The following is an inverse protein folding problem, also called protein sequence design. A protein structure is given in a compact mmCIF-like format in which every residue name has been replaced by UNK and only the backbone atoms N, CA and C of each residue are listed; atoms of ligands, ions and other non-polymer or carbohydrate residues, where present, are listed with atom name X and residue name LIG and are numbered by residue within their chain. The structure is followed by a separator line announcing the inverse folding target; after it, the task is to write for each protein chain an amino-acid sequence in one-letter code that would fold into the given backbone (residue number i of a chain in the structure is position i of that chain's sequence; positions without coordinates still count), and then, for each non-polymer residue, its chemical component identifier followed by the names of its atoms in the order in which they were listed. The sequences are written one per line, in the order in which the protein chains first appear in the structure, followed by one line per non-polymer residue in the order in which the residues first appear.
data_IF_551508847494
#
_entry.id   IF_551508847494
#
_cell.length_a   1.000
_cell.length_b   1.000
_cell.length_c   1.000
_cell.angle_alpha   90.00
_cell.angle_beta   90.00
_cell.angle_gamma   90.00
#
_symmetry.space_group_name_H-M   'P 1'
#
loop_
_entity.id
_entity.type
_entity.pdbx_description
1 polymer ?
#
# COMPACT_ATOMS: atom_id res chain seq x y z
N UNK A 1 19.86 -1.24 54.15
CA UNK A 1 18.87 -1.54 53.20
C UNK A 1 18.84 -3.24 53.60
N UNK A 2 17.30 -3.10 54.27
CA UNK A 2 16.64 -4.52 54.50
C UNK A 2 16.46 -4.95 53.36
N UNK A 3 16.71 -6.43 53.15
CA UNK A 3 16.43 -7.15 52.26
C UNK A 3 14.88 -7.12 51.92
N UNK A 4 13.95 -6.99 51.75
CA UNK A 4 12.17 -7.37 51.21
C UNK A 4 12.76 -8.47 50.95
N UNK A 5 11.33 -9.57 51.45
CA UNK A 5 11.62 -10.80 51.00
C UNK A 5 10.53 -11.31 50.38
N UNK A 6 10.06 -11.61 49.05
CA UNK A 6 9.40 -11.72 47.71
C UNK A 6 8.51 -13.52 47.80
N UNK A 7 7.45 -13.50 47.51
CA UNK A 7 6.85 -15.04 47.27
C UNK A 7 6.43 -14.52 45.95
N UNK A 8 6.05 -15.51 45.06
CA UNK A 8 4.79 -15.90 43.90
C UNK A 8 5.23 -16.99 43.04
N UNK A 9 4.29 -16.91 42.33
CA UNK A 9 4.41 -17.90 41.58
C UNK A 9 3.84 -17.72 40.16
N UNK A 10 4.19 -18.35 38.89
CA UNK A 10 4.02 -17.85 37.36
C UNK A 10 2.97 -18.84 37.21
N UNK A 11 2.18 -19.48 37.11
CA UNK A 11 1.23 -20.30 36.65
C UNK A 11 1.42 -20.76 35.12
N UNK A 12 1.46 -19.58 34.59
CA UNK A 12 1.60 -19.84 32.92
C UNK A 12 0.42 -19.20 31.93
N UNK A 13 0.36 -19.61 30.81
CA UNK A 13 -0.68 -19.22 29.70
C UNK A 13 -2.01 -19.65 29.83
N UNK A 14 -2.97 -19.26 30.64
CA UNK A 14 -4.16 -19.93 30.97
C UNK A 14 -5.57 -19.05 30.29
N UNK A 15 -5.79 -19.75 29.32
CA UNK A 15 -7.26 -18.91 28.34
C UNK A 15 -6.64 -17.91 27.65
N UNK A 16 -5.66 -17.60 27.11
CA UNK A 16 -5.34 -16.86 26.40
C UNK A 16 -4.04 -15.42 27.38
N UNK A 17 -4.12 -15.81 28.46
CA UNK A 17 -3.97 -14.85 29.48
C UNK A 17 -2.33 -14.89 30.32
N UNK A 18 -1.53 -13.98 30.84
CA UNK A 18 -0.57 -14.66 31.55
C UNK A 18 -1.01 -14.41 32.85
N UNK A 19 -1.19 -15.91 33.56
CA UNK A 19 -1.48 -15.63 35.24
C UNK A 19 -0.70 -15.88 35.95
N UNK A 20 -0.90 -15.22 37.49
CA UNK A 20 0.16 -15.77 38.74
C UNK A 20 -0.19 -15.29 40.23
N UNK A 21 0.12 -14.93 40.68
CA UNK A 21 0.86 -14.52 41.69
C UNK A 21 1.55 -14.03 42.50
N UNK A 22 1.56 -12.53 43.04
CA UNK A 22 2.75 -12.14 43.98
C UNK A 22 2.65 -11.24 45.15
N UNK A 23 3.25 -11.70 46.39
CA UNK A 23 3.01 -11.05 47.47
C UNK A 23 4.82 -10.28 47.69
N UNK A 24 4.67 -9.50 48.77
CA UNK A 24 5.40 -9.31 49.97
C UNK A 24 5.53 -10.04 51.39
N UNK A 25 6.52 -10.93 51.86
CA UNK A 25 6.27 -11.53 52.69
C UNK A 25 6.32 -10.74 54.16
N UNK A 26 6.98 -9.42 53.92
CA UNK A 26 7.20 -8.58 55.39
C UNK A 26 5.57 -8.07 55.27
N UNK A 27 4.90 -7.67 54.48
CA UNK A 27 4.14 -6.97 54.81
C UNK A 27 2.69 -7.66 53.97
N UNK A 28 2.57 -8.87 53.48
CA UNK A 28 1.32 -9.47 52.99
C UNK A 28 0.64 -8.62 52.29
N UNK A 29 0.82 -7.62 51.56
CA UNK A 29 0.43 -6.94 50.62
C UNK A 29 0.59 -7.50 49.45
N UNK A 30 -0.32 -6.60 48.46
CA UNK A 30 -0.25 -6.80 46.69
C UNK A 30 1.04 -5.85 46.59
N UNK A 31 1.85 -6.56 45.40
CA UNK A 31 3.11 -5.70 44.94
C UNK A 31 2.78 -5.87 43.49
N UNK A 32 3.27 -4.72 42.74
CA UNK A 32 3.40 -4.67 41.01
C UNK A 32 4.53 -5.49 40.80
N UNK A 33 3.59 -5.72 39.68
CA UNK A 33 4.51 -7.25 38.77
C UNK A 33 4.84 -6.44 37.28
N UNK A 34 5.76 -7.08 37.03
CA UNK A 34 5.99 -6.05 35.79
C UNK A 34 6.03 -7.44 34.52
N UNK A 35 5.22 -7.60 33.02
CA UNK A 35 5.67 -8.93 32.65
C UNK A 35 6.63 -8.08 31.43
N UNK A 36 7.58 -9.37 31.28
CA UNK A 36 8.71 -9.71 30.66
C UNK A 36 8.28 -10.40 29.35
N UNK A 37 8.09 -10.20 27.84
CA UNK A 37 8.52 -10.89 26.62
C UNK A 37 9.25 -10.92 25.95
N UNK A 38 10.03 -12.09 25.62
CA UNK A 38 11.72 -12.02 24.74
C UNK A 38 12.52 -10.70 25.47
N UNK A 39 12.62 -10.69 27.14
CA UNK A 39 12.62 -9.64 27.72
C UNK A 39 12.68 -8.33 27.72
N UNK A 40 11.82 -7.98 26.86
CA UNK A 40 11.26 -6.76 26.76
C UNK A 40 9.88 -6.47 27.74
N UNK A 41 10.43 -5.44 29.15
CA UNK A 41 9.10 -4.70 29.83
C UNK A 41 7.76 -4.56 28.61
N UNK A 42 7.10 -5.05 29.14
CA UNK A 42 5.55 -4.59 28.41
C UNK A 42 4.47 -4.16 29.31
N UNK A 43 4.16 -4.37 30.30
CA UNK A 43 3.36 -3.80 31.20
C UNK A 43 3.47 -3.77 32.72
N UNK A 44 2.77 -3.21 33.44
CA UNK A 44 3.24 -3.06 35.14
C UNK A 44 1.56 -3.11 35.81
N UNK A 45 1.51 -4.16 36.54
CA UNK A 45 -0.02 -4.59 37.06
C UNK A 45 0.45 -4.45 38.51
N UNK A 46 -0.28 -3.90 39.24
CA UNK A 46 -0.83 -4.71 40.54
C UNK A 46 -1.74 -5.95 41.00
N UNK A 47 -0.74 -6.99 41.37
CA UNK A 47 -1.03 -8.30 41.90
C UNK A 47 -2.18 -8.23 42.92
N UNK A 48 -3.60 -7.77 42.82
CA UNK A 48 -4.80 -7.37 43.76
C UNK A 48 -5.81 -8.52 43.42
N UNK A 49 -5.92 -9.30 42.63
CA UNK A 49 -7.00 -9.85 42.18
C UNK A 49 -6.72 -10.90 43.19
N UNK A 50 -8.58 -11.78 43.84
CA UNK A 50 -8.47 -13.06 44.79
C UNK A 50 -8.02 -14.16 44.17
N UNK A 51 -7.61 -14.95 45.31
CA UNK A 51 -6.86 -16.13 44.58
C UNK A 51 -7.19 -16.89 45.72
N UNK A 52 -7.66 -17.98 45.81
CA UNK A 52 -9.09 -18.81 46.99
C UNK A 52 -7.59 -19.80 47.37
N UNK A 53 -7.13 -20.35 46.34
CA UNK A 53 -6.22 -21.54 46.29
C UNK A 53 -4.58 -20.61 47.00
N UNK A 54 -3.94 -19.25 47.18
CA UNK A 54 -3.13 -19.07 47.67
C UNK A 54 -3.53 -18.58 49.44
N UNK A 55 -5.16 -18.00 49.49
CA UNK A 55 -5.34 -17.69 50.94
C UNK A 55 -5.76 -19.39 51.92
N UNK A 56 -6.16 -20.57 51.05
CA UNK A 56 -5.70 -21.66 51.52
C UNK A 56 -4.65 -22.54 51.84
N UNK A 57 -3.54 -21.83 51.22
CA UNK A 57 -2.31 -22.28 51.86
C UNK A 57 -1.83 -21.54 53.17
N UNK A 58 -2.70 -20.56 53.59
CA UNK A 58 -2.47 -20.22 54.46
C UNK A 58 -0.66 -18.76 54.57
N UNK A 59 -0.90 -18.11 53.45
CA UNK A 59 0.14 -17.47 52.82
C UNK A 59 -0.15 -16.07 52.83
N UNK A 60 -1.35 -16.34 52.52
CA UNK A 60 -1.99 -14.39 52.92
C UNK A 60 -3.55 -14.39 52.88
N UNK A 61 -3.92 -13.02 52.99
CA UNK A 61 -5.36 -12.61 52.93
C UNK A 61 -6.16 -13.29 51.24
N UNK A 62 -5.01 -13.28 50.60
CA UNK A 62 -5.53 -14.31 48.65
C UNK A 62 -6.10 -13.32 47.94
N UNK A 63 -5.26 -11.39 48.19
CA UNK A 63 -5.36 -10.41 47.05
C UNK A 63 -4.15 -10.03 46.86
N UNK A 64 -3.73 -11.43 45.91
CA UNK A 64 -2.33 -11.15 45.52
C UNK A 64 -2.09 -11.84 43.95
N UNK A 65 -3.29 -12.08 43.47
CA UNK A 65 -3.01 -12.96 41.86
C UNK A 65 -3.41 -11.75 40.67
N UNK A 66 -2.63 -11.44 39.90
CA UNK A 66 -2.12 -10.94 38.58
C UNK A 66 -2.70 -11.89 36.92
N UNK A 67 -3.19 -11.10 36.15
CA UNK A 67 -3.24 -11.24 34.81
C UNK A 67 -3.23 -10.61 33.77
N UNK A 68 -1.81 -10.84 32.55
CA UNK A 68 -1.61 -10.01 31.56
C UNK A 68 -2.28 -10.82 30.31
N UNK A 69 -3.16 -9.81 29.21
CA UNK A 69 -3.32 -9.98 28.39
C UNK A 69 -1.66 -9.71 26.85
N UNK A 70 -1.79 -10.39 26.24
CA UNK A 70 -0.70 -10.65 25.44
C UNK A 70 -0.78 -9.76 24.16
N UNK A 71 -0.50 -8.75 24.63
CA UNK A 71 -0.15 -7.40 23.35
C UNK A 71 -0.14 -7.89 21.76
N UNK A 72 -1.17 -6.99 20.57
CA UNK A 72 -1.01 -7.89 19.56
C UNK A 72 0.57 -7.25 18.79
N UNK A 73 1.23 -6.94 19.50
CA UNK A 73 3.00 -7.03 18.78
C UNK A 73 3.40 -8.01 19.25
N UNK A 74 3.20 -9.41 19.60
CA UNK A 74 3.48 -10.44 19.77
C UNK A 74 2.38 -11.59 19.42
N UNK A 75 1.55 -11.22 18.60
CA UNK A 75 0.46 -12.25 17.98
C UNK A 75 1.24 -12.02 16.90
N UNK A 76 2.26 -12.69 16.72
CA UNK A 76 2.72 -12.50 15.24
C UNK A 76 3.38 -13.64 14.61
N UNK A 77 2.80 -15.09 15.32
CA UNK A 77 3.21 -16.66 15.07
C UNK A 77 4.15 -16.67 14.56
N UNK A 78 5.26 -16.29 15.68
CA UNK A 78 6.68 -16.57 16.32
C UNK A 78 6.60 -17.49 17.99
N UNK A 79 7.53 -18.13 18.30
CA UNK A 79 7.41 -18.23 19.66
C UNK A 79 8.36 -17.13 20.80
N UNK A 80 7.47 -17.25 21.35
CA UNK A 80 7.92 -15.96 22.44
C UNK A 80 8.26 -16.71 24.24
N UNK A 81 9.24 -16.10 24.46
CA UNK A 81 9.53 -16.50 25.89
C UNK A 81 8.69 -15.24 26.78
N UNK A 82 8.28 -15.80 27.82
CA UNK A 82 7.34 -14.62 28.59
C UNK A 82 8.05 -14.82 30.38
N UNK A 83 8.42 -13.72 31.35
CA UNK A 83 8.59 -14.48 32.11
C UNK A 83 8.02 -12.97 33.38
N UNK A 84 7.32 -12.94 34.46
CA UNK A 84 7.33 -11.84 35.10
C UNK A 84 7.95 -11.67 36.53
N UNK A 85 8.13 -10.20 36.53
CA UNK A 85 9.46 -10.04 37.15
C UNK A 85 8.42 -8.87 38.70
N UNK A 86 8.99 -8.89 39.63
CA UNK A 86 8.74 -7.92 41.16
C UNK A 86 8.98 -6.37 40.30
N UNK A 87 8.52 -5.53 40.57
CA UNK A 87 8.28 -4.38 40.01
C UNK A 87 9.76 -3.93 40.83
N UNK A 88 10.76 -3.25 40.57
CA UNK A 88 11.65 -2.64 41.24
C UNK A 88 12.64 -3.90 42.53
N UNK A 89 12.95 -4.63 41.85
CA UNK A 89 13.37 -5.89 42.41
C UNK A 89 13.86 -6.78 41.08
N UNK A 90 15.28 -7.71 41.56
CA UNK A 90 15.57 -8.67 40.74
C UNK A 90 15.61 -10.19 40.79
N UNK A 91 14.08 -9.90 41.55
CA UNK A 91 13.62 -11.12 41.53
C UNK A 91 12.37 -11.38 40.20
N UNK A 92 12.73 -12.67 39.66
CA UNK A 92 11.72 -13.46 38.36
C UNK A 92 11.21 -14.52 39.38
N UNK A 93 9.67 -14.18 38.85
CA UNK A 93 8.81 -15.51 39.53
C UNK A 93 8.98 -16.73 38.88
N UNK A 94 8.81 -17.79 39.88
CA UNK A 94 9.11 -19.23 39.19
C UNK A 94 8.10 -19.08 38.93
N UNK A 95 8.29 -20.36 37.75
CA UNK A 95 7.12 -21.77 37.26
C UNK A 95 7.66 -22.80 36.79
N UNK A 96 6.43 -23.94 36.73
CA UNK A 96 6.69 -25.30 36.60
C UNK A 96 6.82 -25.93 35.30
N UNK A 97 6.80 -24.89 34.13
CA UNK A 97 6.60 -24.72 33.01
C UNK A 97 7.39 -24.51 31.83
N UNK A 98 7.46 -24.51 30.71
CA UNK A 98 7.90 -23.69 29.46
C UNK A 98 6.99 -22.69 29.45
N UNK A 99 7.73 -21.34 29.85
CA UNK A 99 6.36 -20.02 29.60
C UNK A 99 7.19 -19.38 28.70
N UNK A 100 6.57 -20.26 27.42
CA UNK A 100 6.88 -20.37 26.35
C UNK A 100 4.91 -19.49 25.31
N UNK A 101 4.69 -18.96 24.53
CA UNK A 101 3.60 -19.32 23.75
C UNK A 101 3.49 -19.15 22.37
N UNK A 102 2.97 -19.22 21.41
CA UNK A 102 2.72 -18.88 20.06
C UNK A 102 1.43 -18.15 19.48
N UNK A 103 1.11 -17.35 19.09
CA UNK A 103 -0.26 -16.72 18.84
C UNK A 103 -0.19 -16.11 17.36
N UNK A 104 -1.22 -16.38 16.65
CA UNK A 104 -1.07 -15.99 15.24
C UNK A 104 -2.86 -15.91 14.82
N UNK A 105 -3.21 -16.17 13.56
CA UNK A 105 -4.07 -15.83 12.47
C UNK A 105 -5.48 -16.92 13.16
N UNK A 106 -6.71 -16.04 13.99
CA UNK A 106 -7.20 -16.85 14.37
C UNK A 106 -8.49 -17.42 13.81
N UNK A 107 -9.05 -18.75 14.26
CA UNK A 107 -10.06 -19.90 13.22
C UNK A 107 -10.65 -19.16 12.65
N UNK A 108 -11.61 -18.26 13.01
CA UNK A 108 -12.41 -17.15 12.69
C UNK A 108 -11.99 -16.34 11.18
N UNK A 109 -11.02 -15.64 11.54
CA UNK A 109 -10.28 -15.16 10.57
C UNK A 109 -10.27 -16.13 9.30
N UNK A 110 -9.44 -17.32 9.59
CA UNK A 110 -9.22 -18.32 8.28
C UNK A 110 -10.39 -18.67 7.56
N UNK A 111 -11.42 -18.91 8.28
CA UNK A 111 -12.96 -19.24 7.58
C UNK A 111 -13.37 -18.55 7.21
N UNK A 112 -13.29 -16.77 7.24
CA UNK A 112 -13.75 -15.92 6.56
C UNK A 112 -12.85 -15.79 5.56
N UNK A 113 -12.01 -15.88 5.35
CA UNK A 113 -10.82 -15.78 4.18
C UNK A 113 -11.35 -16.92 3.26
N UNK A 114 -10.99 -18.25 3.58
CA UNK A 114 -11.91 -19.27 3.01
C UNK A 114 -13.49 -19.24 2.03
N UNK A 115 -14.67 -18.75 3.45
CA UNK A 115 -15.57 -18.44 2.51
C UNK A 115 -15.26 -16.70 1.44
N UNK A 116 -14.61 -16.36 1.67
CA UNK A 116 -14.49 -15.00 0.34
C UNK A 116 -13.89 -15.47 -0.86
N UNK A 117 -12.72 -16.39 -0.36
CA UNK A 117 -12.05 -16.33 -1.72
C UNK A 117 -13.34 -17.79 -2.35
N UNK A 118 -13.80 -18.75 -2.16
CA UNK A 118 -14.89 -19.56 -2.42
C UNK A 118 -16.09 -18.60 -3.38
N UNK A 119 -16.69 -17.36 -2.64
CA UNK A 119 -16.78 -16.52 -3.19
C UNK A 119 -16.49 -16.03 -4.70
N UNK A 120 -15.11 -15.38 -4.84
CA UNK A 120 -14.63 -15.07 -5.69
C UNK A 120 -14.37 -15.99 -6.83
N UNK A 121 -14.19 -16.66 -6.27
CA UNK A 121 -13.62 -18.13 -7.21
C UNK A 121 -15.00 -18.58 -8.34
N UNK A 122 -16.20 -18.77 -7.24
CA UNK A 122 -17.57 -18.71 -7.99
C UNK A 122 -18.27 -17.99 -8.80
N UNK A 123 -17.75 -16.85 -8.55
CA UNK A 123 -18.15 -15.95 -9.16
C UNK A 123 -16.71 -15.67 -10.89
N UNK A 124 -16.22 -15.86 -10.68
CA UNK A 124 -14.70 -15.93 -11.60
C UNK A 124 -15.04 -17.01 -12.91
N UNK A 125 -14.47 -16.43 -14.09
CA UNK A 125 -14.27 -17.02 -15.06
C UNK A 125 -12.55 -17.36 -15.47
N UNK A 126 -12.23 -18.77 -15.42
CA UNK A 126 -10.46 -18.16 -15.95
C UNK A 126 -10.42 -19.03 -16.97
N UNK A 127 -9.81 -18.80 -18.24
CA UNK A 127 -8.96 -18.69 -19.28
C UNK A 127 -7.56 -18.85 -19.04
N UNK A 128 -6.94 -19.92 -20.50
CA UNK A 128 -5.46 -19.90 -20.01
C UNK A 128 -5.14 -18.48 -21.60
N UNK A 129 -3.83 -17.95 -21.49
CA UNK A 129 -3.94 -17.43 -22.75
C UNK A 129 -2.82 -17.88 -23.50
N UNK A 130 -2.04 -17.45 -24.14
CA UNK A 130 -0.67 -18.03 -25.20
C UNK A 130 0.55 -17.98 -24.80
N UNK A 131 0.56 -17.86 -23.43
CA UNK A 131 2.12 -18.03 -22.92
C UNK A 131 1.71 -19.17 -21.83
N UNK A 132 3.29 -19.10 -21.25
CA UNK A 132 2.88 -20.50 -20.18
C UNK A 132 3.72 -19.51 -18.71
N UNK A 133 3.24 -20.15 -17.96
CA UNK A 133 3.59 -20.10 -16.63
C UNK A 133 5.04 -20.87 -16.39
N UNK A 134 5.94 -20.05 -16.68
CA UNK A 134 7.38 -20.78 -16.77
C UNK A 134 8.15 -20.89 -15.14
N UNK A 135 8.18 -22.27 -15.04
CA UNK A 135 8.85 -22.51 -13.60
C UNK A 135 10.22 -21.78 -13.42
N UNK A 136 10.27 -21.26 -11.88
CA UNK A 136 11.43 -20.75 -11.50
C UNK A 136 11.39 -18.94 -12.33
N UNK A 137 10.43 -18.85 -13.27
CA UNK A 137 10.30 -17.49 -13.76
C UNK A 137 9.60 -16.53 -12.56
N UNK A 138 10.09 -15.20 -12.61
CA UNK A 138 9.22 -14.13 -11.96
C UNK A 138 7.80 -14.22 -12.36
N UNK A 139 6.87 -13.78 -11.84
CA UNK A 139 5.61 -13.16 -12.16
C UNK A 139 5.00 -12.22 -12.05
N UNK A 140 4.02 -11.64 -12.11
CA UNK A 140 3.45 -10.65 -12.59
C UNK A 140 1.70 -10.82 -12.25
N UNK A 141 1.33 -10.47 -11.26
CA UNK A 141 0.13 -10.11 -10.52
C UNK A 141 -0.72 -8.69 -10.99
N UNK A 142 -1.27 -8.92 -12.55
CA UNK A 142 -1.94 -7.70 -12.92
C UNK A 142 -3.35 -7.35 -13.02
N UNK A 143 -4.07 -6.94 -12.06
CA UNK A 143 -5.20 -6.28 -11.81
C UNK A 143 -5.72 -5.11 -12.46
N UNK A 144 -7.17 -5.64 -12.92
CA UNK A 144 -7.65 -4.53 -14.09
C UNK A 144 -8.65 -4.00 -13.99
N UNK A 145 -9.29 -3.13 -14.40
CA UNK A 145 -10.75 -2.46 -14.41
C UNK A 145 -11.04 -1.86 -15.48
N UNK A 146 -11.37 -2.64 -16.63
CA UNK A 146 -12.48 -2.36 -17.94
C UNK A 146 -13.62 -2.25 -18.36
N UNK A 147 -14.25 -1.35 -18.33
CA UNK A 147 -15.74 -1.75 -19.07
C UNK A 147 -16.14 -1.55 -20.32
N UNK A 148 -14.79 -1.32 -21.54
CA UNK A 148 -14.96 -1.35 -22.82
C UNK A 148 -14.96 -2.37 -23.63
N UNK A 149 -14.55 -3.56 -23.24
CA UNK A 149 -14.37 -4.86 -23.53
C UNK A 149 -13.19 -4.47 -24.58
N UNK A 150 -12.09 -3.62 -24.72
CA UNK A 150 -11.29 -3.46 -25.34
C UNK A 150 -10.06 -3.42 -24.54
N UNK A 151 -8.86 -3.94 -24.95
CA UNK A 151 -7.50 -3.84 -24.32
C UNK A 151 -6.87 -1.86 -24.87
N UNK A 152 -6.45 -1.53 -23.28
CA UNK A 152 -6.28 -0.29 -24.19
C UNK A 152 -4.37 -0.49 -24.24
N UNK A 153 -4.15 1.24 -24.80
CA UNK A 153 -2.89 1.21 -25.20
C UNK A 153 -1.70 1.06 -23.96
N UNK A 154 -1.84 1.41 -22.87
CA UNK A 154 -1.22 1.51 -21.78
C UNK A 154 -1.31 0.05 -21.35
N UNK A 155 -2.70 -0.50 -20.79
CA UNK A 155 -2.79 -2.17 -20.63
C UNK A 155 -1.51 -3.13 -21.40
N UNK A 156 -1.70 -2.91 -23.10
CA UNK A 156 -0.93 -3.43 -23.71
C UNK A 156 0.24 -3.13 -23.91
N UNK A 157 0.73 -2.33 -23.49
CA UNK A 157 2.46 -1.90 -23.65
C UNK A 157 2.80 -1.86 -21.87
N UNK A 158 2.39 -2.03 -20.89
CA UNK A 158 2.67 -3.13 -19.85
C UNK A 158 2.05 -4.18 -19.72
N UNK A 159 1.73 -4.85 -20.64
CA UNK A 159 1.43 -6.27 -20.87
C UNK A 159 2.96 -6.84 -21.68
N UNK A 160 3.63 -5.96 -23.10
CA UNK A 160 4.81 -6.42 -23.65
C UNK A 160 5.80 -6.05 -22.50
N UNK A 161 5.58 -5.14 -22.07
CA UNK A 161 7.14 -4.23 -21.25
C UNK A 161 7.12 -5.82 -20.08
N UNK A 162 6.34 -6.34 -19.42
CA UNK A 162 6.47 -7.25 -18.61
C UNK A 162 6.88 -8.74 -19.03
N UNK A 163 6.69 -9.02 -20.94
CA UNK A 163 6.52 -10.22 -21.17
C UNK A 163 8.40 -9.97 -21.62
N UNK A 164 8.32 -8.96 -22.38
CA UNK A 164 9.93 -8.69 -22.65
C UNK A 164 11.15 -8.78 -21.46
N UNK A 165 10.44 -8.70 -20.47
CA UNK A 165 11.40 -8.63 -19.24
C UNK A 165 11.59 -10.28 -18.48
N UNK A 166 10.65 -10.91 -19.60
CA UNK A 166 10.62 -12.44 -19.13
C UNK A 166 9.59 -12.83 -17.40
N UNK A 167 9.00 -11.92 -17.30
CA UNK A 167 7.37 -12.15 -16.48
C UNK A 167 6.49 -12.99 -16.81
N UNK A 168 5.95 -14.06 -16.09
CA UNK A 168 5.16 -14.65 -16.94
C UNK A 168 3.91 -13.89 -16.28
N UNK A 169 2.71 -13.42 -17.08
CA UNK A 169 1.75 -12.56 -16.48
C UNK A 169 0.51 -13.30 -16.36
N UNK A 170 -0.21 -13.15 -14.61
CA UNK A 170 -1.56 -13.66 -14.68
C UNK A 170 -2.39 -12.43 -14.51
N UNK A 171 -3.22 -12.39 -15.21
CA UNK A 171 -3.81 -11.19 -15.15
C UNK A 171 -5.61 -11.53 -14.69
N UNK A 172 -5.90 -10.32 -14.08
CA UNK A 172 -7.55 -10.04 -13.59
C UNK A 172 -7.80 -8.84 -14.01
N UNK A 173 -9.05 -9.30 -14.56
CA UNK A 173 -9.79 -7.95 -15.06
C UNK A 173 -11.30 -8.43 -14.30
N UNK A 174 -11.40 -7.18 -13.88
CA UNK A 174 -12.58 -6.99 -13.02
C UNK A 174 -14.15 -6.10 -13.30
N UNK A 175 -13.78 -7.04 -14.65
CA UNK A 175 -15.53 -7.31 -15.39
C UNK A 175 -15.84 -8.49 -15.95
N UNK A 176 -16.70 -8.77 -15.95
CA UNK A 176 -17.30 -9.71 -16.91
C UNK A 176 -18.16 -9.63 -18.41
N UNK A 177 -18.65 -8.21 -18.06
CA UNK A 177 -19.10 -8.06 -19.49
C UNK A 177 -17.85 -7.85 -20.98
N UNK A 178 -18.45 -8.61 -21.27
CA UNK A 178 -17.52 -8.51 -23.01
C UNK A 178 -15.99 -9.02 -22.61
N UNK A 179 -15.71 -9.81 -21.78
CA UNK A 179 -14.82 -10.56 -21.34
C UNK A 179 -13.73 -11.02 -22.28
N UNK A 180 -14.80 -11.78 -23.35
CA UNK A 180 -14.41 -12.75 -24.72
C UNK A 180 -13.94 -11.97 -25.45
N UNK A 181 -14.35 -11.13 -25.64
CA UNK A 181 -13.26 -9.48 -26.73
C UNK A 181 -11.97 -9.09 -26.20
N UNK A 182 -12.70 -8.50 -24.87
CA UNK A 182 -11.38 -8.33 -23.71
C UNK A 182 -10.10 -9.60 -23.85
N UNK A 183 -10.22 -10.96 -23.61
CA UNK A 183 -9.56 -11.76 -23.71
C UNK A 183 -8.89 -12.19 -24.70
N UNK A 184 -9.97 -12.07 -25.91
CA UNK A 184 -8.81 -12.48 -27.44
C UNK A 184 -7.69 -11.38 -27.31
N UNK A 185 -8.08 -10.38 -26.71
CA UNK A 185 -7.10 -8.96 -27.01
C UNK A 185 -5.66 -9.10 -26.23
N UNK A 186 -5.81 -10.05 -25.06
CA UNK A 186 -5.08 -9.67 -23.95
C UNK A 186 -4.36 -11.63 -23.66
N UNK A 187 -4.75 -12.24 -24.53
CA UNK A 187 -4.58 -13.26 -24.34
C UNK A 187 -2.88 -13.70 -25.20
N UNK A 188 -2.62 -12.88 -26.25
CA UNK A 188 -1.05 -13.41 -26.49
C UNK A 188 -0.10 -12.72 -25.79
N UNK A 189 -0.31 -12.57 -24.64
CA UNK A 189 0.22 -11.49 -23.23
C UNK A 189 0.59 -12.59 -22.06
N UNK A 190 -0.62 -13.14 -21.50
CA UNK A 190 -0.88 -13.43 -20.61
C UNK A 190 -0.68 -15.23 -20.53
N UNK A 191 -0.36 -15.78 -19.30
CA UNK A 191 -0.18 -17.27 -19.10
C UNK A 191 -1.70 -17.64 -18.64
N UNK A 192 -1.92 -16.76 -17.73
CA UNK A 192 -3.56 -16.97 -17.22
C UNK A 192 -4.53 -15.60 -17.16
N UNK A 193 -5.66 -15.50 -17.09
CA UNK A 193 -6.69 -14.52 -17.39
C UNK A 193 -7.75 -15.03 -16.88
N UNK A 194 -8.00 -14.03 -15.69
CA UNK A 194 -9.15 -14.53 -14.51
C UNK A 194 -10.53 -13.21 -15.04
N UNK A 195 -11.25 -13.60 -15.20
CA UNK A 195 -12.69 -12.57 -15.07
C UNK A 195 -13.61 -12.34 -13.96
N UNK A 196 -13.79 -11.69 -13.45
CA UNK A 196 -14.55 -11.36 -12.08
C UNK A 196 -15.26 -10.04 -11.82
N UNK A 197 -16.51 -9.70 -11.20
CA UNK A 197 -16.88 -8.84 -10.66
C UNK A 197 -15.83 -7.18 -9.90
N UNK A 198 -15.90 -6.76 -9.26
CA UNK A 198 -14.74 -5.79 -8.94
C UNK A 198 -15.05 -5.42 -7.32
N UNK A 199 -15.80 -6.16 -7.32
CA UNK A 199 -15.88 -6.34 -5.73
C UNK A 199 -14.83 -6.45 -4.68
N UNK A 200 -14.33 -5.71 -3.69
CA UNK A 200 -12.78 -5.98 -3.21
C UNK A 200 -11.72 -5.22 -3.96
N UNK A 201 -11.82 -4.90 -5.24
CA UNK A 201 -11.02 -4.11 -6.14
C UNK A 201 -9.66 -4.95 -6.29
N UNK A 202 -8.40 -4.57 -6.33
CA UNK A 202 -7.10 -5.18 -6.60
C UNK A 202 -6.97 -6.15 -5.52
N UNK A 203 -7.11 -5.84 -4.40
CA UNK A 203 -6.17 -6.42 -3.32
C UNK A 203 -7.25 -8.17 -3.64
N UNK A 204 -8.52 -7.93 -3.77
CA UNK A 204 -9.36 -8.98 -3.87
C UNK A 204 -8.59 -10.08 -5.57
N UNK A 205 -8.45 -9.36 -6.68
CA UNK A 205 -8.09 -9.95 -7.49
C UNK A 205 -6.94 -10.49 -7.42
N UNK A 206 -5.46 -9.78 -6.92
CA UNK A 206 -4.09 -10.19 -6.53
C UNK A 206 -4.87 -11.63 -5.45
N UNK A 207 -5.49 -11.36 -4.53
CA UNK A 207 -5.68 -12.88 -3.55
C UNK A 207 -6.30 -13.79 -4.29
N UNK A 208 -6.83 -13.83 -5.03
CA UNK A 208 -7.64 -14.63 -6.26
C UNK A 208 -6.77 -15.22 -7.04
N UNK A 209 -5.74 -14.87 -7.19
CA UNK A 209 -4.96 -14.70 -8.24
C UNK A 209 -3.29 -15.36 -7.61
N UNK A 210 -3.32 -15.32 -6.11
CA UNK A 210 -2.54 -16.28 -5.56
C UNK A 210 -3.21 -17.50 -5.09
N UNK A 211 -4.51 -17.07 -4.96
CA UNK A 211 -5.35 -18.77 -4.42
C UNK A 211 -5.43 -19.65 -5.62
N UNK A 212 -5.55 -19.21 -6.98
CA UNK A 212 -5.94 -20.10 -7.84
C UNK A 212 -4.78 -20.51 -8.46
N UNK A 213 -3.43 -19.91 -8.26
CA UNK A 213 -2.12 -20.43 -8.86
C UNK A 213 -0.77 -20.04 -7.84
N UNK A 214 -1.27 -20.97 -6.63
CA UNK A 214 -0.35 -21.04 -5.57
C UNK A 214 1.25 -21.40 -5.32
N UNK A 215 1.24 -22.34 -6.12
CA UNK A 215 2.12 -23.03 -6.46
C UNK A 215 3.28 -22.37 -6.89
N UNK A 216 3.12 -22.04 -8.21
CA UNK A 216 3.67 -21.22 -9.13
C UNK A 216 3.61 -19.69 -8.98
N UNK A 217 3.21 -19.15 -8.03
CA UNK A 217 3.62 -17.64 -7.14
C UNK A 217 4.22 -17.92 -6.28
N UNK A 218 3.85 -19.15 -5.57
CA UNK A 218 5.11 -19.24 -4.14
C UNK A 218 6.57 -19.51 -4.80
N UNK A 219 7.05 -20.37 -6.28
CA UNK A 219 7.54 -20.93 -6.08
C UNK A 219 8.62 -19.63 -7.23
N UNK A 220 8.11 -18.99 -7.75
CA UNK A 220 8.55 -17.46 -8.08
C UNK A 220 9.54 -16.82 -7.52
N UNK A 221 10.92 -16.13 -8.10
CA UNK A 221 11.92 -15.74 -7.42
C UNK A 221 11.56 -14.29 -6.34
N UNK A 222 10.66 -13.53 -7.59
CA UNK A 222 9.44 -12.28 -6.97
C UNK A 222 8.44 -12.22 -8.00
N UNK A 223 7.50 -11.92 -7.16
CA UNK A 223 5.78 -11.61 -7.66
C UNK A 223 6.00 -9.93 -7.96
N UNK A 224 5.70 -9.31 -9.19
CA UNK A 224 5.37 -8.18 -9.65
C UNK A 224 3.48 -7.70 -9.51
N UNK A 225 3.62 -7.05 -8.38
CA UNK A 225 1.97 -6.70 -8.44
C UNK A 225 1.63 -5.41 -8.56
N UNK A 226 0.67 -5.35 -9.38
CA UNK A 226 0.32 -3.82 -10.55
C UNK A 226 -1.19 -3.77 -10.66
N UNK A 227 -1.92 -2.67 -10.04
CA UNK A 227 -2.92 -2.47 -10.87
C UNK A 227 -3.40 -1.17 -12.44
N UNK A 228 -4.54 -0.99 -12.54
CA UNK A 228 -4.70 -0.16 -14.12
C UNK A 228 -4.97 1.23 -13.46
N UNK A 229 -4.73 1.77 -12.28
CA UNK A 229 -4.09 3.02 -11.88
C UNK A 229 -2.87 4.01 -12.46
N UNK A 230 -2.41 3.29 -13.03
CA UNK A 230 -1.10 4.28 -13.81
C UNK A 230 -1.12 3.94 -15.29
N UNK A 231 -0.89 4.91 -15.91
CA UNK A 231 -0.84 5.17 -17.62
C UNK A 231 0.13 5.04 -17.55
N UNK A 232 0.64 4.25 -18.63
CA UNK A 232 2.10 3.87 -19.50
C UNK A 232 1.75 2.53 -19.53
N UNK A 233 3.37 1.88 -20.05
CA UNK A 233 4.56 2.59 -19.76
C UNK A 233 4.63 3.58 -21.34
N UNK A 234 5.13 4.29 -20.78
CA UNK A 234 5.78 5.47 -22.08
C UNK A 234 6.85 5.18 -22.99
N UNK A 235 7.86 4.78 -21.91
CA UNK A 235 9.07 4.28 -22.80
C UNK A 235 9.36 2.91 -21.79
N UNK A 236 10.56 2.58 -21.19
CA UNK A 236 11.36 1.46 -20.63
C UNK A 236 11.26 1.56 -19.09
N UNK A 237 10.89 0.55 -18.65
CA UNK A 237 11.19 0.66 -16.91
C UNK A 237 12.30 0.17 -16.35
N UNK A 238 13.60 -0.11 -17.13
CA UNK A 238 14.75 -0.91 -16.71
C UNK A 238 15.33 -0.05 -15.28
N UNK A 239 15.24 1.31 -15.02
CA UNK A 239 15.50 2.15 -13.80
C UNK A 239 14.85 1.37 -12.70
N UNK A 240 13.52 1.10 -12.75
CA UNK A 240 12.76 0.77 -11.65
C UNK A 240 13.25 -1.01 -11.32
N UNK A 241 13.31 -1.79 -12.06
CA UNK A 241 13.80 -3.31 -11.60
C UNK A 241 15.30 -3.05 -11.91
N UNK A 242 16.11 -2.54 -12.31
CA UNK A 242 17.64 -2.57 -11.61
C UNK A 242 17.56 -1.78 -10.03
N UNK A 243 17.09 -0.58 -9.70
CA UNK A 243 17.04 -0.45 -8.19
C UNK A 243 16.22 -1.35 -7.47
N UNK A 244 15.08 -2.31 -8.20
CA UNK A 244 15.00 -3.30 -6.80
C UNK A 244 15.70 -4.35 -7.10
N UNK A 245 16.56 -4.86 -7.90
CA UNK A 245 17.23 -6.39 -8.46
C UNK A 245 18.85 -5.62 -7.22
N UNK A 246 19.27 -4.60 -7.55
CA UNK A 246 20.12 -4.16 -6.73
C UNK A 246 19.92 -3.69 -5.26
N UNK A 247 18.95 -3.41 -4.97
CA UNK A 247 18.62 -2.86 -3.34
C UNK A 247 18.49 -4.32 -2.25
N UNK A 248 18.23 -5.39 -2.74
CA UNK A 248 17.75 -6.17 -2.38
C UNK A 248 16.59 -6.51 -0.93
N UNK A 249 16.21 -5.75 -1.75
CA UNK A 249 14.45 -5.23 -1.20
C UNK A 249 13.85 -6.85 -0.53
N UNK A 250 12.81 -7.00 0.18
CA UNK A 250 11.87 -7.88 0.33
C UNK A 250 10.46 -7.46 -0.26
N UNK A 251 10.04 -6.14 -0.16
CA UNK A 251 9.26 -5.37 -0.54
C UNK A 251 9.70 -4.20 -1.47
N UNK A 252 9.17 -3.61 -2.40
CA UNK A 252 10.19 -2.83 -2.90
C UNK A 252 9.07 -1.76 -4.43
N UNK A 253 8.31 -0.40 -3.64
CA UNK A 253 7.31 0.13 -4.86
C UNK A 253 7.83 1.33 -4.81
N UNK A 254 7.42 1.98 -6.30
CA UNK A 254 7.05 2.80 -6.44
C UNK A 254 7.47 4.29 -5.66
N UNK A 255 6.50 4.61 -4.90
CA UNK A 255 6.35 5.88 -3.90
C UNK A 255 5.97 5.44 -2.81
N UNK A 256 6.31 5.62 -1.76
CA UNK A 256 5.45 6.20 -0.59
C UNK A 256 4.82 7.44 -0.04
N UNK A 257 4.27 6.96 1.01
CA UNK A 257 3.36 8.39 1.88
C UNK A 257 2.89 8.32 2.78
N UNK A 258 2.84 9.48 3.40
CA UNK A 258 2.49 9.66 4.85
C UNK A 258 0.94 9.58 5.35
N UNK A 259 -0.16 9.47 4.47
CA UNK A 259 -1.00 10.09 4.48
C UNK A 259 -2.11 8.69 5.17
N UNK A 260 -2.18 9.33 6.44
CA UNK A 260 -2.84 8.68 7.58
C UNK A 260 -2.18 7.55 7.99
N UNK A 261 -0.65 7.99 7.47
CA UNK A 261 0.63 7.16 8.47
C UNK A 261 1.47 6.44 7.02
N UNK A 262 2.79 5.90 7.20
CA UNK A 262 3.62 5.80 6.93
C UNK A 262 3.24 4.84 6.11
N UNK A 263 2.99 4.09 4.25
CA UNK A 263 2.39 3.00 3.77
C UNK A 263 3.36 3.52 2.35
N UNK A 264 3.54 2.19 1.63
CA UNK A 264 3.82 1.69 0.32
C UNK A 264 3.08 2.42 -0.52
N UNK A 265 3.11 2.86 -1.63
CA UNK A 265 1.43 2.83 -2.35
C UNK A 265 1.49 1.98 -3.33
N UNK A 266 0.08 1.10 -3.64
CA UNK A 266 0.11 -0.01 -4.25
C UNK A 266 -0.40 -0.07 -5.11
N UNK A 267 0.19 1.12 -6.35
CA UNK A 267 -0.29 0.99 -7.82
C UNK A 267 0.57 -0.27 -8.24
N UNK A 268 2.01 -0.38 -8.02
CA UNK A 268 2.59 -1.02 -8.26
C UNK A 268 4.21 -1.54 -7.34
N UNK A 269 4.08 -2.80 -6.62
CA UNK A 269 5.10 -3.34 -5.81
C UNK A 269 5.92 -4.66 -6.44
N UNK A 270 6.88 -4.69 -5.48
CA UNK A 270 7.46 -6.12 -5.78
C UNK A 270 7.74 -6.89 -4.17
N UNK A 271 7.39 -8.15 -4.46
CA UNK A 271 8.12 -8.92 -3.62
C UNK A 271 8.85 -10.07 -3.71
N UNK A 272 9.48 -9.99 -2.74
CA UNK A 272 10.70 -11.22 -2.59
C UNK A 272 9.63 -12.30 -2.80
N UNK A 273 10.38 -13.99 -2.66
CA UNK A 273 10.15 -15.41 -2.26
C UNK A 273 9.97 -14.77 -0.80
N UNK A 274 11.25 -14.54 -0.23
CA UNK A 274 11.09 -14.02 1.51
C UNK A 274 9.99 -13.59 1.81
N UNK A 275 9.69 -12.43 1.05
CA UNK A 275 8.46 -11.82 1.85
C UNK A 275 7.01 -12.87 1.12
N UNK A 276 6.61 -13.09 0.49
CA UNK A 276 5.60 -13.92 0.03
C UNK A 276 6.35 -15.17 0.76
N UNK A 277 7.35 -16.04 1.35
CA UNK A 277 6.90 -16.96 2.16
C UNK A 277 7.01 -16.29 4.04
N UNK A 278 6.76 -14.98 4.10
CA UNK A 278 6.93 -14.73 5.41
C UNK A 278 5.81 -14.76 5.93
N UNK A 279 5.01 -15.24 7.53
CA UNK A 279 4.48 -15.01 7.94
C UNK A 279 3.45 -13.69 7.78
N UNK A 280 4.33 -12.36 7.99
CA UNK A 280 3.70 -11.31 8.40
C UNK A 280 2.27 -11.46 6.87
N UNK A 281 3.13 -11.69 5.80
CA UNK A 281 2.59 -11.57 4.47
C UNK A 281 0.49 -12.49 4.82
N UNK A 282 0.88 -13.26 4.81
CA UNK A 282 0.01 -14.23 4.90
C UNK A 282 -1.07 -14.30 6.06
N UNK A 283 -0.39 -13.50 7.12
CA UNK A 283 -1.59 -12.61 8.26
C UNK A 283 -2.24 -11.80 7.75
N UNK A 284 -1.55 -10.52 7.15
CA UNK A 284 -2.33 -9.93 6.34
C UNK A 284 -3.38 -10.21 5.48
N UNK A 285 -3.32 -11.19 4.60
CA UNK A 285 -3.98 -12.00 3.52
C UNK A 285 -5.16 -12.36 4.51
N UNK A 286 -5.09 -13.35 5.33
CA UNK A 286 -6.37 -13.89 6.07
C UNK A 286 -7.37 -12.74 6.96
N UNK A 287 -6.12 -11.84 7.72
CA UNK A 287 -6.75 -10.81 8.68
C UNK A 287 -7.77 -9.64 7.37
N UNK A 288 -7.22 -9.87 6.32
CA UNK A 288 -7.80 -8.58 5.31
C UNK A 288 -9.47 -9.03 5.19
N UNK A 289 -10.04 -8.46 5.02
CA UNK A 289 -11.88 -8.37 4.60
C UNK A 289 -12.04 -7.26 3.33
N UNK A 290 -12.47 -8.39 2.29
CA UNK A 290 -13.02 -7.37 0.86
C UNK A 290 -14.29 -6.54 1.29
N UNK A 291 -13.79 -5.14 0.63
CA UNK A 291 -15.17 -4.11 1.04
C UNK A 291 -15.20 -3.49 -0.48
N UNK A 292 -16.04 -2.67 -0.33
CA UNK A 292 -16.04 -1.91 -1.64
C UNK A 292 -16.10 -0.62 -1.34
N UNK A 293 -16.06 0.18 0.25
CA UNK A 293 -15.83 0.99 0.96
C UNK A 293 -14.04 1.69 0.46
N UNK A 294 -14.16 2.88 -0.28
CA UNK A 294 -12.67 3.38 -0.78
C UNK A 294 -11.94 3.48 0.73
N UNK A 295 -12.50 3.76 1.68
CA UNK A 295 -11.64 4.46 2.71
C UNK A 295 -11.52 3.36 3.33
N UNK A 296 -12.33 2.33 3.56
CA UNK A 296 -12.08 0.66 4.47
C UNK A 296 -10.50 0.17 3.57
N UNK A 297 -10.79 -0.03 2.19
CA UNK A 297 -9.78 0.03 0.91
C UNK A 297 -8.47 0.49 1.18
N UNK A 298 -8.40 1.75 1.64
CA UNK A 298 -7.18 2.45 1.60
C UNK A 298 -6.66 2.05 3.36
N UNK A 299 -7.31 2.44 4.29
CA UNK A 299 -7.37 2.18 5.79
C UNK A 299 -6.80 0.74 5.96
N UNK A 300 -7.56 -0.48 5.67
CA UNK A 300 -7.51 -1.86 5.92
C UNK A 300 -6.39 -2.29 4.95
N UNK A 301 -6.48 -1.77 3.41
CA UNK A 301 -5.42 -2.48 2.40
C UNK A 301 -4.55 -1.91 2.45
N UNK A 302 -3.81 -0.49 1.57
CA UNK A 302 -2.51 0.24 1.50
C UNK A 302 -1.75 0.08 2.86
N UNK A 303 -2.66 0.36 3.81
CA UNK A 303 -2.44 1.13 5.40
C UNK A 303 -1.58 -0.41 6.15
N UNK A 304 -2.98 -0.98 6.09
CA UNK A 304 -2.58 -2.17 6.72
C UNK A 304 -1.61 -3.17 6.26
N UNK A 305 -1.62 -3.54 5.17
CA UNK A 305 -0.70 -4.13 4.22
C UNK A 305 0.89 -3.86 4.80
N UNK A 306 1.17 -2.12 4.23
CA UNK A 306 2.28 -1.89 4.63
C UNK A 306 2.93 -2.00 6.33
N UNK A 307 2.17 -1.69 7.03
CA UNK A 307 2.15 -2.17 8.32
C UNK A 307 2.80 -3.69 9.20
N UNK A 308 2.01 -4.33 8.36
CA UNK A 308 2.02 -5.86 7.97
C UNK A 308 3.81 -5.99 7.92
N UNK A 309 3.57 -5.85 6.83
CA UNK A 309 5.20 -5.69 6.01
C UNK A 309 6.28 -5.51 7.02
N UNK A 310 6.32 -4.05 7.27
CA UNK A 310 7.71 -3.04 8.21
C UNK A 310 7.01 -4.33 9.63
N UNK A 311 6.27 -4.57 10.37
CA UNK A 311 6.55 -5.20 11.45
C UNK A 311 7.15 -6.90 11.46
N UNK A 312 6.79 -6.92 10.09
CA UNK A 312 7.69 -8.51 10.08
C UNK A 312 9.18 -8.59 9.57
N UNK A 313 10.04 -7.21 10.39
CA UNK A 313 11.22 -7.44 9.94
C UNK A 313 11.93 -7.43 8.38
N UNK A 314 10.85 -7.31 7.43
CA UNK A 314 11.22 -7.11 6.31
C UNK A 314 11.71 -5.91 5.74
N UNK A 315 12.88 -5.82 4.32
CA UNK A 315 13.15 -4.78 4.08
C UNK A 315 12.75 -3.98 2.88
N UNK A 316 11.68 -2.91 3.47
CA UNK A 316 11.27 -2.43 2.41
C UNK A 316 12.28 -1.29 1.24
N UNK A 317 11.28 -0.82 0.79
CA UNK A 317 12.06 0.63 -0.64
C UNK A 317 10.84 1.05 -1.23
N UNK A 318 11.34 1.62 -1.47
CA UNK A 318 10.55 2.56 -2.88
C UNK A 318 11.80 3.08 -3.98
N UNK A 319 10.96 3.58 -5.04
CA UNK A 319 12.00 3.61 -5.85
C UNK A 319 12.00 5.14 -6.08
N UNK A 320 11.01 5.70 -5.37
CA UNK A 320 11.03 7.58 -5.70
C UNK A 320 10.41 7.79 -3.76
N UNK A 321 11.54 8.05 -2.73
CA UNK A 321 11.16 8.18 -1.68
C UNK A 321 10.83 9.43 -1.46
N UNK A 322 9.24 10.02 -0.69
CA UNK A 322 8.48 11.10 -0.39
C UNK A 322 9.08 12.14 0.07
N UNK A 323 10.53 12.22 0.80
CA UNK A 323 11.61 12.97 0.88
C UNK A 323 12.13 13.52 0.16
N UNK A 324 12.82 12.74 -0.51
CA UNK A 324 13.88 12.90 -1.79
C UNK A 324 13.03 13.55 -2.73
N UNK A 325 12.12 13.45 -3.27
CA UNK A 325 10.94 13.56 -4.21
C UNK A 325 10.55 15.32 -3.85
N UNK A 326 9.98 15.21 -2.91
CA UNK A 326 9.88 16.63 -2.25
C UNK A 326 11.32 17.78 -2.06
N UNK A 327 12.12 17.23 -1.46
CA UNK A 327 12.97 17.99 -1.29
C UNK A 327 13.52 18.75 -2.95
N UNK A 328 13.89 17.66 -4.09
CA UNK A 328 14.16 17.94 -5.04
C UNK A 328 12.67 19.06 -5.95
N UNK A 329 11.75 18.67 -5.53
CA UNK A 329 10.59 19.68 -6.07
C UNK A 329 10.72 20.96 -5.71
N UNK A 330 10.93 21.21 -3.94
CA UNK A 330 10.85 22.75 -3.42
C UNK A 330 12.32 22.78 -3.80
N UNK A 331 13.52 22.16 -4.54
CA UNK A 331 14.70 23.10 -5.62
C UNK A 331 14.40 23.61 -6.67
N UNK A 332 13.14 23.49 -7.31
CA UNK A 332 12.75 24.20 -8.73
C UNK A 332 11.53 24.61 -8.66
N UNK A 333 11.67 25.30 -7.15
CA UNK A 333 10.09 26.01 -6.72
C UNK A 333 10.25 27.80 -7.72
N UNK A 334 11.36 28.30 -7.94
CA UNK A 334 11.03 29.14 -8.87
C UNK A 334 11.19 28.89 -10.38
N UNK A 335 11.79 28.04 -10.83
CA UNK A 335 11.90 27.66 -12.10
C UNK A 335 10.48 27.24 -12.90
N UNK A 336 9.65 26.38 -11.84
CA UNK A 336 7.83 26.47 -11.84
C UNK A 336 7.27 27.25 -11.87
N UNK A 337 7.64 28.77 -10.58
CA UNK A 337 7.20 29.25 -11.13
C UNK A 337 6.40 30.30 -12.31
N UNK A 338 8.42 30.63 -12.63
CA UNK A 338 8.44 31.04 -14.01
C UNK A 338 7.65 30.54 -14.98
N UNK A 339 8.10 29.13 -15.36
CA UNK A 339 7.07 28.50 -16.54
C UNK A 339 5.77 28.82 -16.22
N UNK A 340 4.99 28.85 -14.96
CA UNK A 340 3.24 28.76 -14.91
C UNK A 340 3.03 30.32 -15.34
N UNK A 341 3.79 31.22 -15.32
CA UNK A 341 3.73 32.93 -15.44
C UNK A 341 4.29 32.70 -17.26
N UNK A 342 5.03 32.42 -17.60
CA UNK A 342 5.14 32.31 -18.70
C UNK A 342 3.89 31.88 -19.86
N UNK A 343 2.78 30.72 -19.70
CA UNK A 343 1.92 30.48 -20.37
C UNK A 343 2.67 29.79 -21.55
N UNK A 344 2.05 28.77 -22.41
CA UNK A 344 2.29 27.88 -23.46
C UNK A 344 2.40 28.89 -24.80
N UNK A 345 2.89 28.93 -25.50
CA UNK A 345 3.16 29.48 -27.30
C UNK A 345 1.72 29.24 -27.59
N UNK A 346 1.06 30.53 -28.15
CA UNK A 346 0.18 30.34 -29.11
C UNK A 346 -0.87 30.16 -27.91
N UNK A 347 -1.10 30.93 -26.77
CA UNK A 347 -2.16 30.76 -25.81
C UNK A 347 -3.20 31.61 -26.19
N UNK A 348 -2.73 32.66 -26.51
CA UNK A 348 -3.87 33.83 -27.37
C UNK A 348 -4.85 33.30 -28.79
N UNK A 349 -4.03 32.16 -29.87
CA UNK A 349 -4.57 31.27 -30.68
C UNK A 349 -5.44 30.91 -30.64
N UNK A 350 -5.87 30.41 -29.38
CA UNK A 350 -6.66 29.03 -29.87
C UNK A 350 -8.13 29.80 -29.76
N UNK A 351 -8.38 30.43 -30.23
CA UNK A 351 -9.49 31.20 -31.34
C UNK A 351 -10.80 31.49 -30.36
N UNK A 352 -11.34 31.66 -29.12
CA UNK A 352 -12.36 31.85 -28.95
C UNK A 352 -12.42 32.83 -27.28
N UNK A 353 -11.47 33.91 -27.68
CA UNK A 353 -11.11 34.99 -26.49
C UNK A 353 -11.14 36.08 -26.87
N UNK A 354 -11.31 37.12 -26.70
CA UNK A 354 -11.26 38.69 -26.98
C UNK A 354 -9.70 38.97 -26.45
N UNK A 355 -9.05 39.87 -26.53
CA UNK A 355 -7.49 40.58 -26.32
C UNK A 355 -8.18 40.87 -24.74
N UNK A 356 -8.95 41.46 -24.12
CA UNK A 356 -9.09 41.99 -23.10
C UNK A 356 -9.86 41.18 -21.94
N UNK A 357 -10.68 39.66 -22.67
CA UNK A 357 -11.15 38.34 -21.39
C UNK A 357 -9.41 37.65 -21.41
N UNK A 358 -8.70 37.51 -22.71
CA UNK A 358 -7.98 36.87 -22.15
C UNK A 358 -6.67 37.36 -21.91
N UNK A 359 -6.67 38.79 -21.24
CA UNK A 359 -5.59 39.71 -20.53
C UNK A 359 -6.10 39.27 -18.95
N UNK A 360 -7.48 39.29 -18.87
CA UNK A 360 -8.05 38.89 -17.45
C UNK A 360 -8.04 37.81 -16.69
N UNK A 361 -8.34 36.86 -18.02
CA UNK A 361 -7.80 35.48 -17.88
C UNK A 361 -6.82 34.75 -17.21
N UNK A 362 -6.03 35.23 -18.48
CA UNK A 362 -4.19 35.46 -18.26
C UNK A 362 -3.63 35.81 -16.90
N UNK A 363 -4.09 37.33 -16.56
CA UNK A 363 -3.51 37.55 -14.84
C UNK A 363 -4.38 36.34 -14.04
N UNK A 364 -5.84 35.91 -13.97
CA UNK A 364 -6.38 35.20 -13.15
C UNK A 364 -5.63 33.97 -12.83
N UNK A 365 -5.34 33.68 -14.17
CA UNK A 365 -4.53 32.17 -14.17
C UNK A 365 -3.15 32.33 -13.30
N UNK A 366 -2.33 33.37 -13.91
CA UNK A 366 -0.76 33.49 -13.27
C UNK A 366 -0.94 33.97 -11.69
N UNK A 367 -1.64 34.56 -11.07
CA UNK A 367 -1.92 34.56 -9.72
C UNK A 367 -2.36 33.61 -9.20
N UNK A 368 -3.42 32.66 -9.62
CA UNK A 368 -3.66 31.20 -9.61
C UNK A 368 -2.60 30.07 -9.07
N UNK A 369 -1.42 29.70 -10.32
CA UNK A 369 -0.44 29.51 -10.14
C UNK A 369 0.28 29.63 -9.09
N UNK A 370 0.38 30.96 -9.33
CA UNK A 370 1.88 31.74 -8.02
C UNK A 370 1.59 30.96 -6.78
N UNK A 371 0.08 31.29 -6.19
CA UNK A 371 -0.29 31.16 -5.08
C UNK A 371 -0.55 29.36 -5.01
N UNK A 372 -0.57 29.12 -6.05
CA UNK A 372 -1.09 27.51 -5.60
C UNK A 372 1.13 26.95 -5.42
N UNK A 373 1.43 27.04 -6.38
CA UNK A 373 3.06 27.07 -6.23
C UNK A 373 3.55 27.43 -4.51
N UNK A 374 3.46 28.77 -4.50
CA UNK A 374 3.73 28.90 -2.87
C UNK A 374 3.01 28.09 -1.55
N UNK A 375 2.00 27.98 -1.24
CA UNK A 375 1.05 27.39 -0.72
C UNK A 375 1.49 25.80 -1.11
N UNK A 376 1.74 25.25 -1.65
CA UNK A 376 2.18 23.67 -1.63
C UNK A 376 3.03 23.80 -1.09
N UNK A 377 4.25 24.46 -1.71
CA UNK A 377 5.95 24.62 -0.93
C UNK A 377 5.62 24.94 0.72
N UNK A 378 4.36 25.92 1.09
CA UNK A 378 4.38 25.68 2.36
C UNK A 378 4.13 24.52 3.29
N UNK A 379 2.92 24.04 2.74
CA UNK A 379 2.31 22.89 2.77
C UNK A 379 3.22 21.45 3.15
N UNK A 380 4.40 21.71 2.28
CA UNK A 380 5.59 20.22 2.45
C UNK A 380 6.63 21.04 3.15
N UNK A 381 7.01 22.04 3.31
CA UNK A 381 7.83 22.49 4.25
C UNK A 381 7.52 22.15 5.66
N UNK A 382 5.91 22.65 6.20
CA UNK A 382 5.23 22.26 7.57
C UNK A 382 5.16 20.73 7.44
N UNK A 383 5.10 19.74 6.63
CA UNK A 383 4.73 18.44 6.82
C UNK A 383 3.42 18.08 6.50
N UNK A 384 2.85 18.92 5.36
CA UNK A 384 1.40 18.44 5.10
C UNK A 384 1.95 17.33 4.29
N UNK A 385 0.96 16.15 3.84
CA UNK A 385 1.11 15.33 3.06
C UNK A 385 0.49 15.71 2.11
N UNK A 386 0.84 14.82 1.10
CA UNK A 386 0.70 15.02 -0.29
C UNK A 386 0.56 13.73 -1.13
N UNK A 387 -0.50 13.62 -2.30
CA UNK A 387 -0.47 11.84 -3.10
C UNK A 387 0.76 12.40 -3.99
N UNK A 388 1.98 11.71 -3.71
CA UNK A 388 3.19 11.84 -4.86
C UNK A 388 3.14 11.61 -6.16
N UNK A 389 2.45 10.80 -6.47
CA UNK A 389 2.03 10.65 -8.28
C UNK A 389 1.52 11.56 -8.56
N UNK A 390 0.65 12.74 -7.39
CA UNK A 390 -0.26 13.78 -8.33
C UNK A 390 0.81 14.56 -8.05
N UNK A 391 1.51 14.99 -7.44
CA UNK A 391 2.21 16.19 -6.86
C UNK A 391 3.67 16.11 -7.43
N UNK A 392 4.21 15.14 -7.61
CA UNK A 392 5.79 14.92 -8.32
C UNK A 392 5.90 14.68 -9.45
N UNK A 393 4.62 14.52 -10.22
CA UNK A 393 4.65 13.33 -11.16
C UNK A 393 5.35 13.93 -12.46
N UNK A 394 5.79 14.74 -12.53
CA UNK A 394 7.13 15.26 -13.46
C UNK A 394 8.87 15.16 -12.73
N UNK A 395 8.65 15.08 -11.89
CA UNK A 395 9.95 14.54 -11.23
C UNK A 395 10.23 13.36 -10.86
N UNK A 396 8.98 12.24 -11.13
CA UNK A 396 8.85 10.75 -11.22
C UNK A 396 8.94 10.80 -12.43
N UNK A 397 8.48 11.38 -13.67
CA UNK A 397 8.75 10.63 -15.05
C UNK A 397 9.87 11.27 -15.53
N UNK A 398 10.78 12.36 -15.18
CA UNK A 398 11.92 12.70 -15.85
C UNK A 398 13.35 12.41 -15.20
N UNK A 399 12.71 12.62 -13.70
CA UNK A 399 14.32 13.00 -13.21
C UNK A 399 13.70 10.91 -12.47
N UNK A 400 13.22 10.83 -11.83
CA UNK A 400 13.26 9.11 -11.24
C UNK A 400 13.15 8.23 -12.52
N UNK A 401 12.83 8.39 -14.24
CA UNK A 401 12.59 7.67 -15.05
C UNK A 401 11.61 6.74 -14.75
N UNK A 402 10.60 6.92 -14.09
CA UNK A 402 9.46 6.23 -14.09
C UNK A 402 8.24 6.61 -15.07
N UNK A 403 8.10 5.35 -16.12
CA UNK A 403 7.25 6.10 -17.25
C UNK A 403 5.43 6.40 -17.35
N UNK A 404 5.81 6.46 -16.23
CA UNK A 404 3.66 5.74 -15.75
C UNK A 404 3.20 7.20 -14.79
N UNK A 405 1.95 7.67 -15.39
CA UNK A 405 1.28 8.48 -14.83
C UNK A 405 0.06 8.03 -14.14
N UNK A 406 -0.31 8.89 -13.27
CA UNK A 406 -1.69 8.16 -12.42
C UNK A 406 -2.94 8.77 -13.41
N UNK A 407 -3.78 7.88 -13.46
CA UNK A 407 -4.86 8.04 -14.35
C UNK A 407 -5.97 9.34 -13.88
N UNK A 408 -5.84 9.18 -12.47
CA UNK A 408 -6.80 10.40 -11.72
C UNK A 408 -6.49 11.70 -12.10
N UNK A 409 -5.21 11.96 -11.62
CA UNK A 409 -4.15 13.07 -12.24
C UNK A 409 -4.73 13.49 -13.86
N UNK A 410 -4.91 12.93 -14.28
CA UNK A 410 -5.12 12.74 -16.12
C UNK A 410 -7.01 13.52 -16.43
N UNK A 411 -7.36 12.25 -15.49
CA UNK A 411 -8.71 12.23 -15.61
C UNK A 411 -9.62 13.43 -14.78
N UNK A 412 -9.21 14.04 -13.52
CA UNK A 412 -9.81 14.72 -12.50
C UNK A 412 -8.88 15.89 -11.88
N UNK A 413 -7.65 15.58 -11.93
CA UNK A 413 -6.67 16.79 -11.35
C UNK A 413 -6.90 16.82 -9.83
N UNK A 414 -7.18 15.74 -9.00
CA UNK A 414 -7.62 16.26 -7.52
C UNK A 414 -6.67 17.29 -6.99
N UNK A 415 -5.35 17.77 -7.38
CA UNK A 415 -4.47 18.59 -6.45
C UNK A 415 -4.83 19.75 -7.27
N UNK A 416 -5.63 20.10 -8.18
CA UNK A 416 -5.30 21.06 -8.66
C UNK A 416 -4.42 21.89 -9.17
N UNK A 417 -3.64 21.15 -9.97
CA UNK A 417 -2.08 21.34 -10.50
C UNK A 417 -2.12 22.24 -11.69
N UNK A 418 -1.53 23.51 -11.49
CA UNK A 418 -1.67 24.56 -12.30
C UNK A 418 -1.01 23.99 -13.99
N UNK A 419 -0.25 23.44 -14.18
CA UNK A 419 0.56 22.88 -14.92
C UNK A 419 0.70 21.73 -15.51
N UNK A 420 -0.82 21.10 -15.53
CA UNK A 420 -1.13 19.46 -16.25
C UNK A 420 -0.99 20.33 -17.77
N UNK A 421 -1.35 21.51 -17.99
CA UNK A 421 -1.54 22.13 -19.72
C UNK A 421 -0.17 21.49 -20.55
N UNK A 422 1.11 21.25 -19.54
CA UNK A 422 2.51 20.60 -19.83
C UNK A 422 2.76 19.31 -20.04
N UNK A 423 1.79 18.86 -19.74
CA UNK A 423 1.87 17.29 -19.07
C UNK A 423 2.08 16.40 -21.02
N UNK A 424 1.51 16.71 -21.82
CA UNK A 424 1.34 16.35 -23.05
C UNK A 424 3.04 16.81 -24.03
N UNK A 425 2.98 17.71 -23.98
CA UNK A 425 4.91 18.14 -24.63
C UNK A 425 5.65 17.43 -24.00
N UNK A 426 5.81 17.45 -22.13
CA UNK A 426 7.12 16.85 -21.79
C UNK A 426 6.70 15.32 -21.95
N UNK A 427 5.80 14.58 -21.91
CA UNK A 427 5.70 13.01 -22.45
C UNK A 427 5.99 13.29 -23.35
N UNK A 428 5.95 14.11 -24.84
CA UNK A 428 6.23 13.70 -26.37
C UNK A 428 7.74 14.15 -26.13
N UNK A 429 8.63 14.99 -25.31
CA UNK A 429 9.70 15.17 -25.66
C UNK A 429 10.75 14.26 -24.64
N UNK A 430 10.13 13.65 -24.14
CA UNK A 430 10.42 12.67 -23.25
C UNK A 430 10.82 11.23 -23.87
N UNK A 431 9.60 10.43 -24.28
CA UNK A 431 9.31 9.38 -24.83
C UNK A 431 8.42 9.73 -26.33
N UNK A 432 8.48 10.75 -27.30
CA UNK A 432 7.90 10.64 -28.26
C UNK A 432 6.58 10.76 -28.90
N UNK A 433 6.03 11.20 -29.90
CA UNK A 433 4.98 11.50 -30.48
C UNK A 433 3.90 10.15 -29.85
N UNK A 434 4.36 8.99 -30.36
CA UNK A 434 3.62 7.70 -30.57
C UNK A 434 2.93 7.27 -28.59
N UNK A 435 3.68 8.33 -27.83
CA UNK A 435 3.31 7.93 -26.77
C UNK A 435 2.26 9.27 -25.89
N UNK A 436 1.98 9.75 -27.04
CA UNK A 436 0.87 10.71 -26.91
C UNK A 436 -0.47 10.75 -27.43
N UNK A 437 0.13 10.05 -28.78
CA UNK A 437 -1.52 9.14 -29.82
C UNK A 437 -2.12 8.05 -29.12
N UNK A 438 -0.72 7.00 -28.31
CA UNK A 438 -1.19 5.94 -27.42
C UNK A 438 -2.85 6.84 -26.05
N UNK A 439 -2.30 7.65 -25.53
CA UNK A 439 -2.88 8.07 -24.22
C UNK A 439 -3.77 8.56 -24.74
N UNK A 440 -4.12 9.29 -25.89
CA UNK A 440 -5.30 9.76 -26.44
C UNK A 440 -6.18 8.65 -26.15
N UNK A 441 -5.98 7.56 -26.61
CA UNK A 441 -7.31 6.49 -26.37
C UNK A 441 -7.58 5.82 -25.09
N UNK A 442 -6.74 5.89 -24.31
CA UNK A 442 -6.66 5.51 -23.11
C UNK A 442 -7.73 6.36 -21.86
N UNK A 443 -7.22 8.03 -22.40
CA UNK A 443 -8.04 8.86 -21.51
C UNK A 443 -8.42 9.99 -22.67
N UNK A 444 -9.34 10.59 -21.95
CA UNK A 444 -9.55 11.58 -23.24
C UNK A 444 -8.46 12.85 -22.02
N UNK A 445 -7.30 12.88 -22.97
CA UNK A 445 -6.36 14.12 -22.10
C UNK A 445 -7.07 14.81 -21.84
N UNK A 446 -7.22 15.77 -20.85
CA UNK A 446 -8.06 16.82 -20.48
C UNK A 446 -7.36 17.66 -21.17
N UNK A 447 -8.07 18.28 -22.65
CA UNK A 447 -8.08 19.40 -23.79
C UNK A 447 -6.43 20.28 -23.07
N UNK A 448 -5.04 19.46 -22.74
CA UNK A 448 -4.47 19.39 -22.27
C UNK A 448 -3.59 20.67 -22.85
N UNK A 449 -3.89 21.15 -23.67
CA UNK A 449 -2.78 22.41 -24.45
C UNK A 449 -2.90 23.45 -24.02
N UNK A 450 -4.10 23.83 -23.27
CA UNK A 450 -4.68 24.99 -22.58
C UNK A 450 -4.83 25.53 -20.76
N UNK A 451 -4.47 26.15 -20.16
CA UNK A 451 -4.32 25.96 -19.03
C UNK A 451 -6.44 26.23 -18.80
N UNK A 452 -6.44 25.44 -17.49
CA UNK A 452 -7.86 25.28 -17.48
C UNK A 452 -8.59 27.10 -17.37
N UNK A 453 -8.13 27.85 -16.75
CA UNK A 453 -8.40 28.86 -16.62
C UNK A 453 -8.84 29.86 -17.91
N UNK A 454 -7.76 29.44 -18.70
CA UNK A 454 -8.20 30.20 -20.38
C UNK A 454 -8.94 29.15 -21.54
N UNK A 455 -9.48 28.15 -21.05
CA UNK A 455 -10.52 27.47 -21.82
C UNK A 455 -12.10 28.08 -21.75
N UNK A 456 -12.29 28.44 -22.72
CA UNK A 456 -13.81 28.38 -23.22
C UNK A 456 -14.49 27.38 -23.37
N UNK A 457 -15.45 27.19 -22.20
CA UNK A 457 -16.36 26.22 -21.77
C UNK A 457 -17.47 26.38 -22.66
N UNK A 458 -17.34 25.62 -24.60
CA UNK A 458 -18.61 25.82 -25.46
C UNK A 458 -19.56 25.22 -24.74
N UNK A 459 -20.61 26.28 -24.68
CA UNK A 459 -21.82 26.26 -23.50
C UNK A 459 -23.22 25.63 -24.74
N UNK A 460 -22.86 25.23 -26.04
CA UNK A 460 -23.42 24.43 -26.73
C UNK A 460 -23.92 22.88 -26.64
N UNK A 461 -22.60 22.36 -25.89
CA UNK A 461 -22.94 21.23 -25.15
C UNK A 461 -23.80 20.47 -23.93
N UNK A 462 -25.00 21.60 -23.48
CA UNK A 462 -25.02 21.29 -22.24
C UNK A 462 -26.97 21.51 -22.67
N UNK A 463 -27.32 21.14 -24.38
CA UNK A 463 -28.55 21.03 -24.13
C UNK A 463 -29.07 19.80 -24.85
N UNK A 464 -27.90 18.66 -24.73
CA UNK A 464 -28.65 17.13 -24.99
C UNK A 464 -28.25 16.31 -24.24
N UNK A 465 -28.62 16.38 -22.54
CA UNK A 465 -28.14 15.00 -21.58
C UNK A 465 -29.65 15.07 -20.83
#
# INVERSE_FOLDING_TARGET
MEMRMFQGYLDGLINGKIEGWALSVDDEHPIFVTLLIDNVPVESRKASAFRQDVKDSNTSEGNCGFSFSIPERWRDGMWHDFSVRVMNANYILPSNGLNRFRLGVGKSEVERYRLQMEALRTGSVTLSGEKELQADAPIALFAIFNKTGNLSWSQRRMLQELNDRGLSVILCQSTLEKFESFAQQAAPYCAKMIFRTNFGRDFASWALQIDLFRDEVLSAPYVLFLNDSMIGPFGSMESLFEKFSAGGYDVFGLTDSWDRGYHIQSSLFFMSKTALSSPAFWRFLYSYTFSDDRDEIIRAGEIGFSRFLLNGELKCGVHAPFEEISALWLSRLEERVNEAIALPEGAMEHGSLDERQFLHRRRGHVDYAVDWYINKASNLREGYVVNPQHTFWRELLLDYQLPLIKKELLLHNPERAPILWSMAQVIEDAFGAEAIEGISHDARLLDATIPPLLRVRDRKARSKK
#
